data_IF_630182932460
#
_entry.id   IF_630182932460
#
_cell.length_a   1.000
_cell.length_b   1.000
_cell.length_c   1.000
_cell.angle_alpha   90.00
_cell.angle_beta   90.00
_cell.angle_gamma   90.00
#
_symmetry.space_group_name_H-M   'P 1'
#
loop_
_entity.id
_entity.type
_entity.pdbx_description
1 polymer ?
#
# COMPACT_ATOMS: atom_id res chain seq x y z
N UNK A 1 -21.16 19.11 32.51
CA UNK A 1 -21.04 18.11 33.62
C UNK A 1 -19.63 17.73 33.29
N UNK A 2 -18.54 17.68 34.28
CA UNK A 2 -17.63 16.88 34.24
C UNK A 2 -17.81 15.54 35.05
N UNK A 3 -17.31 14.71 34.87
CA UNK A 3 -17.83 12.85 35.14
C UNK A 3 -16.22 12.80 35.62
N UNK A 4 -15.58 12.39 36.55
CA UNK A 4 -14.13 11.83 36.77
C UNK A 4 -13.92 10.68 37.16
N UNK A 5 -13.31 9.62 36.78
CA UNK A 5 -13.13 8.25 37.44
C UNK A 5 -11.50 8.82 37.94
N UNK A 6 -11.61 8.86 39.26
CA UNK A 6 -10.42 9.44 40.39
C UNK A 6 -9.63 10.59 39.80
N UNK A 7 -7.97 10.34 39.98
CA UNK A 7 -6.98 10.83 39.05
C UNK A 7 -7.02 9.98 37.87
N UNK A 8 -7.43 9.69 36.89
CA UNK A 8 -7.22 9.02 35.89
C UNK A 8 -7.58 9.24 34.46
N UNK A 9 -8.85 9.68 35.31
CA UNK A 9 -9.75 10.60 33.23
C UNK A 9 -10.59 11.21 33.84
N UNK A 10 -10.79 12.45 32.90
CA UNK A 10 -12.20 12.76 33.08
C UNK A 10 -12.40 13.26 31.61
N UNK A 11 -14.08 12.82 31.67
CA UNK A 11 -14.79 13.35 30.45
C UNK A 11 -16.07 14.38 30.95
N UNK A 12 -16.13 14.99 30.05
CA UNK A 12 -17.42 16.16 29.62
C UNK A 12 -17.66 16.13 28.29
N UNK A 13 -18.93 16.15 28.04
CA UNK A 13 -19.49 16.14 27.09
C UNK A 13 -19.39 15.55 26.00
N UNK A 14 -19.45 13.89 26.44
CA UNK A 14 -18.98 12.75 26.09
C UNK A 14 -17.48 12.72 25.30
N UNK A 15 -16.75 13.53 25.86
CA UNK A 15 -15.07 14.06 25.37
C UNK A 15 -14.41 13.95 26.71
N UNK A 16 -13.63 13.37 26.20
CA UNK A 16 -11.93 12.97 27.02
C UNK A 16 -11.60 14.72 27.19
N UNK A 17 -11.09 14.84 28.44
CA UNK A 17 -10.10 16.30 29.05
C UNK A 17 -8.76 15.57 29.49
N UNK A 18 -7.96 16.69 28.99
CA UNK A 18 -6.42 16.28 29.50
C UNK A 18 -6.38 17.63 30.47
N UNK A 19 -5.68 17.21 31.49
CA UNK A 19 -5.21 18.10 32.70
C UNK A 19 -3.85 19.15 32.58
N UNK A 20 -3.55 20.06 31.94
CA UNK A 20 -2.52 20.92 32.01
C UNK A 20 -2.06 21.16 33.58
N UNK A 21 -0.81 20.44 34.05
CA UNK A 21 -0.15 20.95 35.41
C UNK A 21 0.17 22.61 35.69
N UNK A 22 0.67 22.87 34.29
CA UNK A 22 1.22 24.22 34.33
C UNK A 22 -0.09 25.50 34.55
N UNK A 23 -0.97 25.35 34.16
CA UNK A 23 -2.09 26.24 34.24
C UNK A 23 -3.11 25.58 35.06
N UNK A 24 -3.19 24.81 35.76
CA UNK A 24 -4.22 23.96 36.59
C UNK A 24 -5.43 23.98 36.08
N UNK A 25 -5.29 23.67 34.50
CA UNK A 25 -7.15 23.94 33.83
C UNK A 25 -7.45 22.65 33.09
N UNK A 26 -8.32 22.02 33.10
CA UNK A 26 -9.33 20.94 32.63
C UNK A 26 -9.14 21.43 31.24
N UNK A 27 -9.00 20.83 30.05
CA UNK A 27 -9.17 21.38 28.77
C UNK A 27 -9.65 20.54 28.00
N UNK A 28 -10.54 20.57 26.84
CA UNK A 28 -10.93 18.99 26.03
C UNK A 28 -9.95 18.71 25.20
N UNK A 29 -9.33 17.63 25.18
CA UNK A 29 -8.48 16.99 24.24
C UNK A 29 -8.69 17.70 22.77
N UNK A 30 -7.25 17.97 22.63
CA UNK A 30 -7.11 18.62 20.83
C UNK A 30 -7.68 17.55 19.88
N UNK A 31 -7.58 16.21 20.05
CA UNK A 31 -8.06 15.36 19.12
C UNK A 31 -8.23 14.19 20.05
N UNK A 32 -10.01 13.95 20.21
CA UNK A 32 -10.52 13.16 20.37
C UNK A 32 -9.54 11.25 19.95
N UNK A 33 -10.39 10.08 21.01
CA UNK A 33 -9.85 9.03 20.86
C UNK A 33 -11.05 8.14 20.04
N UNK A 34 -10.01 7.41 19.04
CA UNK A 34 -11.20 6.75 17.94
C UNK A 34 -12.43 6.07 18.44
N UNK A 35 -13.20 6.16 17.64
CA UNK A 35 -14.99 6.11 17.53
C UNK A 35 -15.73 4.99 19.06
N UNK A 36 -15.06 3.60 18.76
CA UNK A 36 -14.85 2.71 19.84
C UNK A 36 -14.78 3.50 21.28
N UNK A 37 -13.84 4.12 21.39
CA UNK A 37 -13.43 4.51 22.43
C UNK A 37 -14.14 5.92 23.27
N UNK A 38 -14.30 6.57 22.18
CA UNK A 38 -15.56 7.56 22.55
C UNK A 38 -17.11 7.06 22.70
N UNK A 39 -17.13 6.27 22.39
CA UNK A 39 -18.18 5.57 23.02
C UNK A 39 -18.41 5.24 24.64
N UNK A 40 -17.37 5.56 24.71
CA UNK A 40 -16.95 4.37 26.41
C UNK A 40 -16.99 6.33 26.91
N UNK A 41 -16.68 7.07 26.74
CA UNK A 41 -16.62 8.49 27.41
C UNK A 41 -18.68 8.74 27.42
N UNK A 42 -19.38 8.90 25.85
CA UNK A 42 -20.28 8.82 26.02
C UNK A 42 -21.61 7.87 27.59
N UNK A 43 -20.89 6.81 27.45
CA UNK A 43 -21.84 6.10 28.24
C UNK A 43 -21.40 5.88 29.28
N UNK A 44 -20.20 6.68 29.73
CA UNK A 44 -19.84 6.90 31.17
C UNK A 44 -20.40 7.84 31.87
N UNK A 45 -20.72 9.29 30.80
CA UNK A 45 -21.73 10.13 31.44
C UNK A 45 -23.02 10.31 31.29
N UNK A 46 -23.55 9.27 30.68
CA UNK A 46 -25.08 8.96 30.60
C UNK A 46 -24.87 8.23 32.04
N UNK A 47 -24.43 7.48 32.56
CA UNK A 47 -24.53 6.27 33.41
C UNK A 47 -25.23 7.08 34.83
N UNK A 48 -26.51 7.26 34.83
CA UNK A 48 -27.12 7.51 36.41
C UNK A 48 -26.72 6.17 37.48
N UNK A 49 -26.57 4.83 37.37
CA UNK A 49 -26.96 3.48 38.24
C UNK A 49 -25.85 2.61 37.30
N UNK A 50 -25.44 1.54 38.27
CA UNK A 50 -24.88 0.36 37.90
C UNK A 50 -23.27 0.64 37.49
N UNK A 51 -22.62 -0.50 37.09
CA UNK A 51 -21.09 -0.78 36.32
C UNK A 51 -21.04 -0.53 35.19
N UNK A 52 -20.46 0.37 34.88
CA UNK A 52 -19.97 0.95 33.52
C UNK A 52 -18.55 0.97 32.97
N UNK A 53 -18.40 1.10 31.66
CA UNK A 53 -16.50 0.57 31.61
C UNK A 53 -16.24 2.07 31.60
N UNK A 54 -15.14 1.98 31.92
CA UNK A 54 -14.39 3.70 31.82
C UNK A 54 -12.90 3.01 31.67
N UNK A 55 -12.11 4.17 30.52
CA UNK A 55 -10.94 4.00 30.27
C UNK A 55 -10.03 5.07 31.35
N UNK A 56 -8.76 3.94 31.47
CA UNK A 56 -8.38 4.20 33.42
C UNK A 56 -7.21 4.82 32.24
N UNK A 57 -6.32 5.97 32.25
CA UNK A 57 -5.29 6.51 32.29
C UNK A 57 -4.07 6.19 33.55
N UNK A 58 -3.54 5.16 34.05
CA UNK A 58 -2.69 5.18 35.07
C UNK A 58 -1.26 6.56 34.98
N UNK A 59 -1.14 6.93 33.97
CA UNK A 59 -0.07 7.95 33.88
C UNK A 59 -0.83 9.32 33.97
N UNK A 60 -1.96 9.16 34.26
CA UNK A 60 -2.85 10.42 34.53
C UNK A 60 -2.72 11.63 33.15
N UNK A 61 -3.02 11.22 32.16
CA UNK A 61 -3.39 11.93 30.81
C UNK A 61 -2.32 11.52 29.72
N UNK A 62 -1.13 11.44 30.30
CA UNK A 62 -0.03 11.21 29.05
C UNK A 62 -0.09 10.08 28.42
N UNK A 63 -0.59 8.87 28.29
CA UNK A 63 -0.93 7.64 27.30
C UNK A 63 -2.07 8.19 26.71
N UNK A 64 -2.82 8.56 27.76
CA UNK A 64 -4.17 9.12 26.55
C UNK A 64 -4.08 10.01 25.42
N UNK A 65 -3.29 10.78 26.02
CA UNK A 65 -3.12 11.82 25.05
C UNK A 65 -1.94 11.22 23.56
N UNK A 66 -1.13 10.48 23.99
CA UNK A 66 -0.16 9.34 22.79
C UNK A 66 -1.21 8.78 22.58
N UNK A 67 -2.07 7.97 22.30
CA UNK A 67 -3.09 7.18 22.06
C UNK A 67 -3.92 8.29 20.88
N UNK A 68 -4.22 9.58 21.53
CA UNK A 68 -4.77 10.43 20.38
C UNK A 68 -4.44 11.06 19.34
N UNK A 69 -2.96 11.41 19.59
CA UNK A 69 -2.33 11.65 18.55
C UNK A 69 -1.25 10.80 17.78
N UNK A 70 -1.86 9.35 18.23
CA UNK A 70 -1.74 8.38 16.72
C UNK A 70 -2.11 8.70 14.87
N UNK A 71 -1.16 9.17 14.34
CA UNK A 71 -1.72 9.52 13.21
C UNK A 71 -2.12 8.48 12.21
N UNK A 72 -3.42 8.61 11.38
CA UNK A 72 -4.15 7.73 10.56
C UNK A 72 -3.29 8.10 9.40
N UNK A 73 -3.87 6.53 8.65
CA UNK A 73 -3.09 6.78 7.26
C UNK A 73 -3.07 7.60 6.37
N UNK A 74 -3.77 8.44 6.14
CA UNK A 74 -3.72 10.00 5.78
C UNK A 74 -2.95 10.71 5.96
N UNK A 75 -2.73 11.07 7.68
CA UNK A 75 -1.89 11.61 7.91
C UNK A 75 -0.33 11.39 8.00
N UNK A 76 -0.54 9.75 8.00
CA UNK A 76 0.80 9.10 7.87
C UNK A 76 1.47 9.36 6.22
N UNK A 77 0.82 9.27 5.22
CA UNK A 77 0.91 9.63 3.57
C UNK A 77 1.79 11.34 3.89
N UNK A 78 0.81 12.28 4.58
CA UNK A 78 1.24 13.89 4.77
C UNK A 78 2.49 14.02 5.37
N UNK A 79 2.34 13.23 6.25
CA UNK A 79 4.07 13.39 7.11
C UNK A 79 4.73 12.62 6.18
N UNK A 80 4.63 11.90 5.10
CA UNK A 80 5.75 11.72 3.98
C UNK A 80 6.08 12.68 3.42
N UNK A 81 5.26 13.88 3.29
CA UNK A 81 5.06 14.86 2.20
C UNK A 81 5.19 14.59 0.84
N UNK A 82 6.33 15.60 0.17
CA UNK A 82 6.56 15.68 -1.80
C UNK A 82 6.92 13.92 -1.54
N UNK A 83 7.59 13.47 -1.50
CA UNK A 83 7.75 12.02 -1.28
C UNK A 83 6.87 11.10 -0.89
N UNK A 84 6.18 11.02 -0.07
CA UNK A 84 5.19 10.04 0.38
C UNK A 84 3.99 10.19 -0.81
N UNK A 85 3.95 11.29 -1.20
CA UNK A 85 2.90 11.26 -2.55
C UNK A 85 3.37 11.00 -4.00
N UNK A 86 4.61 10.83 -4.26
CA UNK A 86 5.59 10.27 -5.34
C UNK A 86 5.23 8.79 -5.30
N UNK A 87 5.60 8.12 -3.94
CA UNK A 87 5.80 7.08 -3.51
C UNK A 87 4.07 6.30 -4.05
N UNK A 88 3.08 7.00 -3.50
CA UNK A 88 2.06 6.45 -3.47
C UNK A 88 1.17 6.31 -4.60
N UNK A 89 1.71 7.36 -5.69
CA UNK A 89 1.34 7.61 -7.16
C UNK A 89 1.95 6.96 -7.59
N UNK A 90 3.14 6.04 -7.72
CA UNK A 90 3.99 5.25 -8.03
C UNK A 90 3.62 3.92 -8.07
N UNK A 91 2.84 3.64 -6.61
CA UNK A 91 2.31 2.69 -6.12
C UNK A 91 0.47 2.58 -6.61
N UNK A 92 0.08 3.77 -7.37
CA UNK A 92 -1.60 3.47 -7.83
C UNK A 92 -0.98 3.45 -9.10
N UNK A 93 -0.12 3.68 -10.14
CA UNK A 93 0.17 3.05 -11.41
C UNK A 93 0.48 1.71 -11.36
N UNK A 94 1.46 1.52 -10.15
CA UNK A 94 1.99 0.23 -10.13
C UNK A 94 0.66 -0.86 -10.07
N UNK A 95 -0.55 -0.85 -8.90
CA UNK A 95 -1.53 -1.34 -9.12
C UNK A 95 -2.63 -1.31 -10.28
N UNK A 96 -2.78 -0.49 -11.19
CA UNK A 96 -3.32 -0.56 -11.97
C UNK A 96 -2.96 -0.76 -13.13
N UNK A 97 -1.44 -1.04 -13.21
CA UNK A 97 -0.89 -1.60 -14.34
C UNK A 97 -0.93 -3.31 -14.10
N UNK A 98 -0.78 -3.29 -12.64
CA UNK A 98 -1.21 -4.85 -12.32
C UNK A 98 -2.46 -5.34 -12.48
N UNK A 99 -3.45 -4.91 -12.09
CA UNK A 99 -4.71 -5.09 -12.33
C UNK A 99 -5.17 -5.26 -14.00
N UNK A 100 -4.66 -4.47 -14.83
CA UNK A 100 -4.82 -4.57 -15.97
C UNK A 100 -4.10 -5.56 -16.62
N UNK A 101 -3.47 -6.06 -16.53
CA UNK A 101 -2.27 -6.86 -16.89
C UNK A 101 -3.10 -8.59 -16.21
N UNK A 102 -3.23 -8.45 -14.87
CA UNK A 102 -4.77 -9.52 -14.44
C UNK A 102 -5.76 -9.81 -15.00
N UNK A 103 -6.55 -8.62 -15.62
CA UNK A 103 -7.76 -8.98 -16.58
C UNK A 103 -7.40 -9.37 -17.87
N UNK A 104 -5.97 -8.64 -18.50
CA UNK A 104 -5.95 -9.20 -20.20
C UNK A 104 -5.41 -10.93 -19.91
N UNK A 105 -4.24 -11.27 -19.20
CA UNK A 105 -4.16 -12.50 -18.84
C UNK A 105 -5.10 -13.70 -18.51
N UNK A 106 -6.29 -13.05 -17.67
CA UNK A 106 -7.42 -13.75 -17.66
C UNK A 106 -8.25 -14.27 -18.44
N UNK A 107 -8.71 -13.02 -19.88
CA UNK A 107 -9.25 -13.00 -21.11
C UNK A 107 -8.28 -13.93 -22.10
N UNK A 108 -6.78 -13.65 -21.70
CA UNK A 108 -5.91 -14.30 -22.63
C UNK A 108 -6.19 -16.15 -22.38
N UNK A 109 -5.70 -16.07 -21.29
CA UNK A 109 -5.68 -17.31 -20.80
C UNK A 109 -7.65 -18.42 -21.23
N UNK A 110 -8.56 -18.02 -20.71
CA UNK A 110 -9.99 -18.00 -21.11
C UNK A 110 -9.97 -18.30 -22.75
N UNK A 111 -9.43 -17.33 -23.15
CA UNK A 111 -9.64 -17.53 -24.93
C UNK A 111 -8.80 -18.81 -25.52
N UNK A 112 -7.61 -18.90 -25.00
CA UNK A 112 -6.79 -20.34 -25.38
C UNK A 112 -7.56 -21.33 -24.80
N UNK A 113 -7.92 -21.54 -23.67
CA UNK A 113 -9.31 -22.56 -23.12
C UNK A 113 -10.08 -23.17 -24.35
N UNK A 114 -10.57 -22.06 -24.57
CA UNK A 114 -11.98 -21.96 -25.92
C UNK A 114 -11.17 -22.90 -27.25
N UNK A 115 -10.05 -22.46 -27.13
CA UNK A 115 -9.42 -22.75 -28.69
C UNK A 115 -9.04 -24.10 -28.87
N UNK A 116 -8.63 -24.23 -27.46
CA UNK A 116 -8.13 -26.04 -27.52
C UNK A 116 -9.31 -27.03 -27.92
N UNK A 117 -10.58 -26.40 -27.37
CA UNK A 117 -11.64 -27.19 -27.85
C UNK A 117 -12.16 -27.24 -29.48
N UNK A 118 -11.54 -26.28 -30.22
CA UNK A 118 -11.72 -25.99 -31.68
C UNK A 118 -10.35 -25.75 -32.52
N UNK A 119 -9.79 -26.52 -32.45
CA UNK A 119 -8.34 -26.34 -33.31
C UNK A 119 -8.32 -26.55 -34.78
N UNK A 120 -9.46 -26.52 -35.34
CA UNK A 120 -9.48 -26.32 -36.90
C UNK A 120 -9.64 -25.24 -37.28
N UNK A 121 -10.25 -24.12 -36.81
CA UNK A 121 -10.73 -22.92 -36.69
C UNK A 121 -10.03 -22.41 -36.08
N UNK A 122 -8.58 -21.85 -36.45
CA UNK A 122 -8.09 -21.14 -35.66
C UNK A 122 -8.45 -19.36 -35.57
N UNK A 123 -8.17 -18.86 -34.32
CA UNK A 123 -8.33 -17.68 -34.53
C UNK A 123 -7.46 -16.31 -33.90
N UNK A 124 -7.27 -15.40 -34.84
CA UNK A 124 -6.42 -14.31 -35.20
C UNK A 124 -5.98 -13.61 -33.86
N UNK A 125 -7.20 -13.86 -32.96
CA UNK A 125 -7.18 -12.68 -31.73
C UNK A 125 -6.67 -13.64 -30.49
N UNK A 126 -6.67 -14.36 -30.74
CA UNK A 126 -6.38 -15.66 -29.56
C UNK A 126 -4.38 -16.12 -29.78
N UNK A 127 -3.47 -15.98 -28.14
CA UNK A 127 -2.68 -16.14 -28.53
C UNK A 127 -2.08 -17.61 -28.93
N UNK A 128 -2.73 -18.44 -28.78
CA UNK A 128 -3.03 -20.01 -29.74
C UNK A 128 -3.18 -20.29 -30.88
N UNK A 129 -4.41 -19.50 -31.10
CA UNK A 129 -4.68 -19.06 -32.71
C UNK A 129 -3.70 -18.39 -33.60
N UNK A 130 -2.99 -17.38 -33.32
CA UNK A 130 -1.39 -17.03 -33.77
C UNK A 130 -0.73 -17.82 -33.75
N UNK A 131 -0.68 -18.98 -32.90
CA UNK A 131 0.49 -19.42 -32.82
C UNK A 131 -0.11 -20.65 -33.88
N UNK A 132 -0.58 -21.50 -34.29
CA UNK A 132 -1.35 -21.96 -34.76
C UNK A 132 -1.24 -22.03 -36.28
N UNK A 133 -1.81 -20.10 -36.71
CA UNK A 133 -1.70 -19.95 -38.07
C UNK A 133 -0.38 -19.89 -38.40
N UNK A 134 0.13 -19.29 -37.54
CA UNK A 134 1.98 -19.32 -37.70
C UNK A 134 2.71 -20.51 -38.36
N UNK A 135 1.72 -21.50 -37.42
CA UNK A 135 2.79 -23.14 -38.00
C UNK A 135 1.90 -23.64 -39.56
N UNK A 136 0.61 -22.87 -39.55
CA UNK A 136 0.12 -23.40 -40.99
C UNK A 136 0.61 -22.80 -42.02
N UNK A 137 0.97 -21.53 -41.64
CA UNK A 137 1.31 -20.43 -42.66
C UNK A 137 2.40 -20.78 -43.92
N UNK A 138 3.19 -21.80 -43.70
CA UNK A 138 4.59 -22.23 -44.55
C UNK A 138 3.70 -23.05 -45.56
N UNK A 139 2.62 -23.49 -45.62
CA UNK A 139 2.21 -24.73 -46.54
C UNK A 139 2.51 -25.46 -46.98
N UNK A 140 3.43 -25.78 -46.14
CA UNK A 140 4.45 -27.17 -46.54
C UNK A 140 4.27 -27.80 -45.53
N UNK A 141 4.07 -29.51 -45.40
CA UNK A 141 4.15 -30.17 -44.10
C UNK A 141 5.09 -30.47 -43.71
N UNK A 142 5.39 -30.88 -42.38
CA UNK A 142 7.00 -30.41 -41.61
C UNK A 142 7.36 -32.01 -42.36
N UNK A 143 8.68 -32.12 -42.89
CA UNK A 143 9.61 -32.97 -43.49
C UNK A 143 9.90 -33.97 -42.13
N UNK A 144 9.75 -33.72 -40.87
CA UNK A 144 10.07 -34.53 -40.03
C UNK A 144 9.30 -33.97 -38.95
N UNK A 145 9.28 -34.77 -37.64
CA UNK A 145 8.28 -34.37 -36.13
C UNK A 145 9.67 -33.20 -35.57
N UNK A 146 10.85 -33.42 -35.69
CA UNK A 146 11.77 -32.44 -35.11
C UNK A 146 11.34 -30.97 -35.45
N UNK A 147 11.25 -31.04 -37.37
CA UNK A 147 10.85 -29.42 -37.53
C UNK A 147 9.99 -28.98 -37.43
N UNK A 148 8.72 -29.91 -37.26
CA UNK A 148 7.54 -29.51 -36.54
C UNK A 148 7.51 -28.74 -35.40
N UNK A 149 7.99 -29.51 -34.20
CA UNK A 149 8.60 -29.22 -33.16
C UNK A 149 9.39 -27.48 -33.11
N UNK A 150 10.53 -27.33 -33.84
CA UNK A 150 11.18 -26.29 -33.79
C UNK A 150 10.47 -25.14 -34.28
N UNK A 151 9.58 -25.49 -35.24
CA UNK A 151 8.36 -24.43 -35.79
C UNK A 151 7.54 -23.92 -34.60
N UNK A 152 6.80 -24.63 -33.63
CA UNK A 152 5.82 -24.67 -33.24
C UNK A 152 6.34 -24.01 -32.12
N UNK A 153 7.41 -24.10 -31.18
CA UNK A 153 8.73 -23.35 -30.14
C UNK A 153 9.14 -22.06 -30.61
N UNK A 154 9.36 -22.08 -32.22
CA UNK A 154 9.40 -20.53 -32.47
C UNK A 154 8.41 -20.00 -32.74
N UNK A 155 7.17 -20.10 -33.25
CA UNK A 155 6.23 -19.62 -32.71
C UNK A 155 5.09 -18.80 -31.69
N UNK A 156 5.64 -19.81 -30.44
CA UNK A 156 5.86 -19.53 -29.13
C UNK A 156 5.99 -18.32 -28.47
N UNK A 157 7.48 -19.00 -29.03
CA UNK A 157 8.76 -17.80 -28.38
C UNK A 157 8.44 -16.86 -29.36
N UNK A 158 7.62 -15.88 -30.20
CA UNK A 158 7.08 -15.25 -30.76
C UNK A 158 6.06 -14.42 -30.28
N UNK A 159 5.44 -15.12 -29.18
CA UNK A 159 4.11 -14.73 -28.37
C UNK A 159 4.36 -14.64 -27.00
N UNK A 160 5.52 -14.79 -26.20
CA UNK A 160 5.79 -14.59 -25.20
C UNK A 160 5.98 -13.35 -24.80
N UNK A 161 6.74 -12.29 -25.84
CA UNK A 161 6.90 -11.16 -24.83
C UNK A 161 5.62 -10.32 -25.40
N UNK A 162 4.52 -10.47 -25.43
CA UNK A 162 3.28 -10.08 -25.92
C UNK A 162 2.37 -10.53 -24.59
N UNK A 163 2.60 -11.83 -24.25
CA UNK A 163 2.13 -11.85 -22.77
C UNK A 163 3.16 -11.19 -21.84
N UNK A 164 4.09 -11.02 -22.08
CA UNK A 164 5.05 -10.47 -21.30
C UNK A 164 5.05 -8.52 -21.16
N UNK A 165 4.62 -8.34 -21.92
CA UNK A 165 4.69 -6.64 -22.46
C UNK A 165 5.00 -5.78 -21.09
N UNK A 166 3.94 -6.11 -20.08
CA UNK A 166 4.11 -4.72 -19.23
C UNK A 166 4.63 -5.40 -17.99
N UNK A 167 4.79 -6.97 -17.76
CA UNK A 167 5.65 -7.32 -16.89
C UNK A 167 7.28 -7.02 -16.28
N UNK A 168 7.59 -6.10 -17.08
CA UNK A 168 9.00 -5.39 -16.76
C UNK A 168 8.83 -4.30 -16.66
N UNK A 169 7.16 -2.93 -16.56
CA UNK A 169 7.33 -2.23 -16.51
C UNK A 169 7.33 -2.37 -14.50
N UNK A 170 6.06 -3.36 -14.49
CA UNK A 170 5.97 -3.82 -13.54
C UNK A 170 6.55 -3.93 -12.35
N UNK A 171 7.97 -4.54 -12.84
CA UNK A 171 9.40 -5.27 -11.67
C UNK A 171 9.94 -3.95 -11.63
N UNK A 172 9.91 -2.94 -12.68
CA UNK A 172 10.52 -1.90 -12.57
C UNK A 172 10.00 -0.83 -11.15
N UNK A 173 8.82 -0.86 -11.64
CA UNK A 173 7.94 -0.14 -10.15
C UNK A 173 7.92 -0.34 -8.91
N UNK A 174 8.08 -2.08 -9.05
CA UNK A 174 8.09 -3.06 -7.89
C UNK A 174 9.39 -2.39 -7.21
N UNK A 175 10.61 -1.83 -7.49
CA UNK A 175 12.31 -1.86 -7.56
C UNK A 175 11.71 -0.29 -7.21
N UNK A 176 11.53 0.63 -7.75
CA UNK A 176 11.09 1.65 -7.45
C UNK A 176 10.89 1.98 -5.71
N UNK A 177 9.99 1.24 -5.49
CA UNK A 177 9.45 1.87 -4.32
C UNK A 177 10.78 1.59 -2.86
N UNK A 178 11.55 0.89 -2.57
CA UNK A 178 11.98 0.83 -1.80
C UNK A 178 13.04 2.60 -1.82
N UNK A 179 13.22 2.23 -2.94
CA UNK A 179 14.88 3.51 -4.09
C UNK A 179 13.74 4.73 -3.38
N UNK A 180 13.08 4.90 -3.15
CA UNK A 180 12.21 6.38 -3.42
C UNK A 180 11.95 6.55 -1.51
N UNK A 181 11.76 5.17 -1.39
CA UNK A 181 11.64 5.56 0.49
C UNK A 181 13.07 6.08 1.11
N UNK A 182 14.24 5.31 0.49
CA UNK A 182 15.65 5.80 0.51
C UNK A 182 15.75 7.11 0.80
N UNK A 183 15.52 7.66 -0.33
CA UNK A 183 15.47 8.75 -0.59
C UNK A 183 14.90 9.83 -0.08
N UNK A 184 13.58 9.19 0.56
CA UNK A 184 12.60 10.39 1.20
C UNK A 184 13.56 10.31 2.92
N UNK A 185 14.12 9.05 3.49
CA UNK A 185 15.47 9.08 4.63
C UNK A 185 16.16 10.12 4.82
N UNK A 186 16.66 10.18 3.51
CA UNK A 186 17.48 11.35 3.08
C UNK A 186 17.18 12.50 2.92
N UNK A 187 16.02 12.85 2.49
CA UNK A 187 15.39 14.29 2.53
C UNK A 187 15.08 14.37 3.89
N UNK A 188 14.87 13.97 4.74
CA UNK A 188 13.82 14.02 5.97
C UNK A 188 15.41 14.23 7.11
N UNK A 189 16.34 13.66 6.46
CA UNK A 189 17.63 14.09 7.13
C UNK A 189 18.33 15.11 7.34
N UNK A 190 18.59 15.62 5.81
CA UNK A 190 19.21 16.71 5.35
C UNK A 190 17.89 17.80 6.29
N UNK A 191 16.73 17.62 6.18
CA UNK A 191 15.76 18.61 6.68
C UNK A 191 16.01 19.06 8.23
N UNK A 192 16.18 18.23 8.32
CA UNK A 192 16.98 18.15 9.81
C UNK A 192 17.42 18.59 10.51
N UNK A 193 18.45 18.43 9.80
CA UNK A 193 20.06 18.75 9.87
C UNK A 193 19.82 20.14 9.65
N UNK A 194 19.35 20.62 9.15
CA UNK A 194 18.97 21.81 7.90
C UNK A 194 18.35 23.15 9.37
N UNK A 195 17.36 22.22 9.72
CA UNK A 195 16.60 23.14 11.52
C UNK A 195 17.37 23.43 12.35
N UNK A 196 18.36 22.22 12.81
CA UNK A 196 19.36 22.39 14.09
C UNK A 196 20.11 23.43 13.45
N UNK A 197 20.93 23.81 12.74
CA UNK A 197 21.90 24.62 11.93
C UNK A 197 20.70 26.00 12.14
N UNK A 198 20.26 26.36 11.79
CA UNK A 198 19.27 27.50 11.61
C UNK A 198 18.74 27.91 12.74
N UNK A 199 18.28 27.26 13.74
CA UNK A 199 17.30 27.36 15.21
C UNK A 199 18.75 27.80 15.92
N UNK A 200 20.01 27.49 15.80
CA UNK A 200 21.09 27.62 16.89
C UNK A 200 20.51 26.18 17.73
N UNK A 201 19.76 25.62 18.17
CA UNK A 201 19.32 24.56 19.63
C UNK A 201 18.66 23.54 19.24
N UNK A 202 19.13 22.29 19.33
CA UNK A 202 18.76 20.93 19.49
C UNK A 202 17.11 21.03 20.33
N UNK A 203 16.03 21.16 18.89
CA UNK A 203 14.71 20.94 20.17
C UNK A 203 14.46 19.88 19.97
N UNK A 204 14.21 19.21 20.55
CA UNK A 204 13.70 17.41 20.37
C UNK A 204 12.82 17.36 19.39
N UNK A 205 11.44 18.40 19.62
CA UNK A 205 10.47 18.62 18.43
C UNK A 205 10.41 18.64 17.22
N UNK A 206 11.70 19.80 16.57
CA UNK A 206 11.90 20.18 15.86
C UNK A 206 12.95 18.54 14.93
N UNK A 207 13.56 18.36 15.66
CA UNK A 207 14.36 16.97 15.28
C UNK A 207 13.17 15.62 14.75
N UNK A 208 12.41 16.03 16.21
CA UNK A 208 11.86 14.46 15.97
C UNK A 208 10.73 14.51 14.27
N UNK A 209 10.11 15.76 14.09
CA UNK A 209 9.41 15.77 12.56
C UNK A 209 10.01 15.29 11.52
N UNK A 210 11.37 15.56 11.08
CA UNK A 210 12.31 15.41 9.93
C UNK A 210 12.82 13.55 9.99
N UNK A 211 13.15 13.51 11.47
CA UNK A 211 13.48 11.96 11.68
C UNK A 211 11.87 11.02 11.22
N UNK A 212 10.62 11.57 11.92
CA UNK A 212 9.61 11.01 11.87
C UNK A 212 9.11 10.71 10.37
N UNK A 213 9.73 12.15 9.25
CA UNK A 213 9.33 12.12 8.20
C UNK A 213 9.89 11.21 7.36
N UNK A 214 11.56 10.57 7.83
CA UNK A 214 12.14 9.91 7.23
C UNK A 214 11.88 8.44 6.96
N UNK A 215 11.45 8.08 8.44
CA UNK A 215 10.81 6.88 8.88
C UNK A 215 9.60 6.48 8.02
N UNK A 216 8.63 7.30 8.03
CA UNK A 216 7.06 7.35 7.20
C UNK A 216 7.87 6.82 5.76
N UNK A 217 8.07 7.64 4.69
CA UNK A 217 8.70 7.58 3.31
C UNK A 217 8.98 6.51 3.55
N UNK A 218 10.27 5.41 3.98
CA UNK A 218 10.53 4.30 4.37
C UNK A 218 9.51 3.24 4.42
N UNK A 219 8.63 3.44 5.43
CA UNK A 219 7.35 2.64 5.29
C UNK A 219 5.83 2.57 4.46
N UNK A 220 5.96 3.65 4.11
CA UNK A 220 5.27 3.76 2.33
C UNK A 220 5.95 3.08 1.35
N UNK A 221 7.09 3.24 1.07
CA UNK A 221 8.26 2.24 -0.04
C UNK A 221 7.87 1.09 -0.12
N UNK A 222 8.16 0.35 1.42
CA UNK A 222 7.91 -1.03 1.40
C UNK A 222 6.64 -1.59 1.14
N UNK A 223 5.86 -0.61 2.12
CA UNK A 223 4.34 -0.82 2.24
C UNK A 223 3.37 -0.94 0.71
N UNK A 224 3.89 -0.75 -0.08
CA UNK A 224 4.18 -0.39 -1.67
C UNK A 224 4.61 -1.48 -2.53
N UNK A 225 5.68 -1.40 -2.11
CA UNK A 225 6.54 -2.39 -2.91
C UNK A 225 6.31 -4.00 -3.14
N UNK A 226 5.61 -4.33 -1.60
CA UNK A 226 5.76 -5.73 -0.94
C UNK A 226 4.51 -6.51 -1.45
N UNK A 227 3.17 -5.41 -1.68
CA UNK A 227 1.79 -5.87 -2.35
C UNK A 227 2.22 -5.99 -3.90
N UNK A 228 3.12 -5.10 -4.17
CA UNK A 228 3.12 -5.41 -5.93
C UNK A 228 4.30 -5.75 -6.33
N UNK A 229 5.29 -6.47 -5.84
CA UNK A 229 5.94 -7.87 -5.59
C UNK A 229 5.04 -9.08 -5.55
N UNK A 230 3.86 -9.25 -4.76
CA UNK A 230 3.03 -10.51 -4.77
C UNK A 230 2.03 -10.41 -6.29
N UNK A 231 1.92 -9.44 -6.13
CA UNK A 231 0.83 -9.23 -7.67
C UNK A 231 2.00 -9.43 -8.88
N UNK A 232 3.11 -9.39 -9.39
CA UNK A 232 3.82 -9.51 -9.81
C UNK A 232 4.30 -11.06 -10.29
N UNK A 233 4.85 -11.74 -9.29
CA UNK A 233 4.92 -12.95 -9.21
C UNK A 233 3.76 -13.77 -9.65
N UNK A 234 2.83 -13.64 -9.31
CA UNK A 234 1.45 -13.90 -9.34
C UNK A 234 1.05 -13.88 -10.75
N UNK A 235 1.77 -12.76 -11.59
CA UNK A 235 1.25 -12.11 -13.54
C UNK A 235 2.42 -13.22 -13.58
N UNK A 236 3.48 -13.20 -13.17
CA UNK A 236 4.75 -14.32 -14.00
C UNK A 236 4.60 -15.86 -14.07
N UNK A 237 3.28 -16.21 -12.90
CA UNK A 237 3.23 -17.42 -12.69
C UNK A 237 2.15 -17.83 -13.77
N UNK A 238 0.96 -16.98 -13.80
CA UNK A 238 -0.17 -16.86 -14.58
C UNK A 238 0.23 -16.68 -16.36
N UNK A 239 1.05 -16.47 -16.22
CA UNK A 239 2.03 -15.89 -18.22
C UNK A 239 2.72 -17.35 -18.80
N UNK A 240 3.36 -17.57 -17.40
CA UNK A 240 3.97 -18.93 -17.61
C UNK A 240 3.07 -20.18 -17.88
N UNK A 241 1.87 -20.51 -17.07
CA UNK A 241 0.68 -21.25 -17.51
C UNK A 241 0.08 -20.93 -18.60
N UNK A 242 -0.04 -20.64 -19.36
CA UNK A 242 -0.87 -19.90 -20.84
C UNK A 242 0.35 -20.33 -21.89
N UNK A 243 1.93 -20.09 -21.84
CA UNK A 243 2.76 -20.51 -22.68
C UNK A 243 3.11 -21.91 -22.61
#
# INVERSE_FOLDING_TARGET
>A
EVVRVGPFTAVSDGKYLSYDPAQHVLSVMPRQLGARRAGIAEDLQEATDGHVKALVDPSRGPLLGMVAERPNLVERIQHGEVVGYVIVLVGLIGALNALAQYVYLFIARASVAAQLRNLANPNKNNPLGRVLLAFRADGKEPSSPEVAELRLSEAVLREVPRLQRFQSFLRLLVAAGPLLGLVGTVIGMILTFHAITASGSSDPKLMAHGIGQAMIATVLGLGIAIPLLFMNQGLTALSNGIT
#
